data_IF_754075484955
#
_entry.id   IF_754075484955
#
_cell.length_a   1.000
_cell.length_b   1.000
_cell.length_c   1.000
_cell.angle_alpha   90.00
_cell.angle_beta   90.00
_cell.angle_gamma   90.00
#
_symmetry.space_group_name_H-M   'P 1'
#
loop_
_entity.id
_entity.type
_entity.pdbx_description
1 polymer ?
#
# COMPACT_ATOMS: atom_id res chain seq x y z
N UNK A 1 -7.08 -16.20 1.93
CA UNK A 1 -5.81 -15.74 2.52
C UNK A 1 -6.37 -13.93 2.48
N UNK A 2 -5.77 -13.79 1.47
CA UNK A 2 -6.03 -12.12 0.89
C UNK A 2 -6.85 -11.69 1.59
N UNK A 3 -7.97 -12.31 0.94
CA UNK A 3 -9.15 -11.65 2.07
C UNK A 3 -9.33 -11.42 3.74
N UNK A 4 -8.79 -12.20 4.19
CA UNK A 4 -8.79 -11.87 5.49
C UNK A 4 -8.32 -11.04 5.82
N UNK A 5 -6.76 -10.44 4.83
CA UNK A 5 -5.56 -9.40 5.16
C UNK A 5 -5.84 -8.39 4.71
N UNK A 6 -6.15 -7.57 3.64
CA UNK A 6 -6.63 -6.59 2.75
C UNK A 6 -7.73 -6.10 3.32
N UNK A 7 -9.15 -6.41 4.17
CA UNK A 7 -9.90 -5.54 4.60
C UNK A 7 -9.60 -4.96 6.69
N UNK A 8 -8.65 -5.48 6.93
CA UNK A 8 -8.27 -5.72 7.99
C UNK A 8 -7.19 -3.74 8.59
N UNK A 9 -7.32 -3.08 9.52
CA UNK A 9 -6.51 -1.88 9.77
C UNK A 9 -4.92 -2.27 9.81
N UNK A 10 -4.74 -3.28 9.73
CA UNK A 10 -3.03 -3.68 9.46
C UNK A 10 -2.71 -3.60 7.78
N UNK A 11 -3.57 -3.65 7.04
CA UNK A 11 -3.39 -3.40 5.59
C UNK A 11 -2.84 -1.88 5.53
N UNK A 12 -4.06 -1.15 5.78
CA UNK A 12 -3.82 0.42 5.81
C UNK A 12 -2.74 0.75 6.27
N UNK A 13 -1.93 0.70 7.52
CA UNK A 13 -0.82 0.76 7.84
C UNK A 13 0.72 0.10 7.31
N UNK A 14 0.09 -0.64 6.64
CA UNK A 14 1.06 -0.88 5.43
C UNK A 14 1.21 -0.61 4.14
N UNK A 15 0.38 0.11 3.60
CA UNK A 15 -0.50 0.86 2.40
C UNK A 15 0.78 1.66 1.78
N UNK A 16 1.26 2.71 2.95
CA UNK A 16 2.57 3.69 2.50
C UNK A 16 4.10 3.36 2.00
N UNK A 17 4.21 2.38 2.64
CA UNK A 17 5.11 1.32 2.46
C UNK A 17 5.31 0.66 0.83
N UNK A 18 4.18 0.18 0.69
CA UNK A 18 3.77 0.05 -0.92
C UNK A 18 3.90 1.14 -2.03
N UNK A 19 3.15 2.33 -1.46
CA UNK A 19 3.07 3.58 -2.61
C UNK A 19 4.76 3.88 -2.49
N UNK A 20 5.45 3.65 -2.11
CA UNK A 20 6.84 4.48 -1.46
C UNK A 20 7.84 3.23 -2.47
N UNK A 21 7.27 2.05 -2.13
CA UNK A 21 8.42 1.15 -3.08
C UNK A 21 7.59 1.15 -4.89
N UNK A 22 6.92 1.48 -4.94
CA UNK A 22 6.16 2.07 -6.33
C UNK A 22 6.60 3.13 -7.00
N UNK A 23 6.46 4.49 -6.09
CA UNK A 23 7.55 5.74 -6.85
C UNK A 23 8.88 5.48 -6.60
N UNK A 24 9.79 4.78 -5.93
CA UNK A 24 11.37 4.31 -6.07
C UNK A 24 11.59 4.02 -7.76
N UNK A 25 10.63 3.50 -8.38
CA UNK A 25 10.61 2.95 -9.42
C UNK A 25 10.65 4.53 -10.71
N UNK A 26 11.87 4.83 -11.18
CA UNK A 26 11.62 6.30 -11.93
C UNK A 26 10.79 6.65 -12.64
N UNK A 27 10.49 5.63 -13.60
CA UNK A 27 9.04 6.33 -14.16
C UNK A 27 7.43 6.52 -13.40
N UNK A 28 7.39 5.35 -12.74
CA UNK A 28 6.35 5.53 -11.57
C UNK A 28 6.33 6.58 -10.49
N UNK A 29 7.39 7.58 -10.54
CA UNK A 29 8.09 8.56 -9.50
C UNK A 29 7.59 9.61 -10.20
N UNK A 30 8.47 9.81 -11.27
CA UNK A 30 7.78 10.85 -12.41
C UNK A 30 6.52 11.10 -12.76
N UNK A 31 5.66 9.93 -13.16
CA UNK A 31 4.24 9.58 -13.19
C UNK A 31 3.16 10.10 -12.57
N UNK A 32 3.67 9.91 -10.39
CA UNK A 32 3.13 10.94 -9.96
C UNK A 32 3.66 12.27 -9.61
N UNK A 33 4.87 12.39 -10.03
CA UNK A 33 5.07 14.06 -9.68
C UNK A 33 4.44 15.02 -10.42
N UNK A 34 4.01 14.52 -11.91
CA UNK A 34 3.65 14.97 -13.04
C UNK A 34 2.22 15.48 -12.58
N UNK A 35 1.46 13.55 -12.47
CA UNK A 35 0.30 13.88 -13.01
C UNK A 35 -0.78 13.69 -11.70
N UNK A 36 -0.16 13.36 -10.18
CA UNK A 36 -0.69 12.69 -9.25
C UNK A 36 -1.29 14.56 -8.30
N UNK A 37 -2.48 14.55 -7.40
CA UNK A 37 -2.89 15.49 -6.80
C UNK A 37 -2.53 14.86 -5.63
N UNK A 38 -1.24 14.17 -5.18
CA UNK A 38 -1.03 13.37 -3.81
C UNK A 38 -0.25 14.93 -2.97
N UNK A 39 0.11 16.07 -3.37
CA UNK A 39 0.51 17.48 -3.00
C UNK A 39 -0.69 18.38 -2.68
N UNK A 40 -2.16 18.38 -3.61
CA UNK A 40 -3.15 19.39 -3.46
C UNK A 40 -3.95 18.82 -2.68
N UNK A 41 -4.59 17.58 -2.73
CA UNK A 41 -5.63 16.62 -2.10
C UNK A 41 -4.85 15.31 -1.87
N UNK A 42 -3.97 15.81 -0.42
CA UNK A 42 -3.31 14.36 0.11
C UNK A 42 -4.64 13.06 0.59
N UNK A 43 -5.52 13.61 1.35
CA UNK A 43 -6.43 13.03 2.03
C UNK A 43 -7.80 12.20 1.05
N UNK A 44 -8.02 13.39 0.06
CA UNK A 44 -8.81 12.91 -0.88
C UNK A 44 -8.03 11.72 -1.85
N UNK A 45 -6.58 11.80 -1.85
CA UNK A 45 -5.90 10.84 -2.32
C UNK A 45 -5.74 9.14 -2.04
N UNK A 46 -5.32 9.34 -0.95
CA UNK A 46 -5.88 8.15 -0.04
C UNK A 46 -6.82 7.65 -0.18
N UNK A 47 -7.97 8.41 0.60
CA UNK A 47 -9.50 7.11 0.55
C UNK A 47 -9.46 6.85 -0.70
N UNK A 48 -9.35 7.49 -2.12
CA UNK A 48 -9.04 6.80 -3.47
C UNK A 48 -8.31 5.19 -3.36
N UNK A 49 -7.36 5.50 -3.25
CA UNK A 49 -6.32 4.35 -3.08
C UNK A 49 -6.84 3.26 -1.99
N UNK A 50 -7.37 4.02 -1.12
CA UNK A 50 -7.51 2.83 -0.09
C UNK A 50 -9.32 2.09 -0.74
N UNK A 51 -10.06 2.74 -1.19
CA UNK A 51 -11.67 2.38 -1.61
C UNK A 51 -10.52 1.30 -2.95
N UNK A 52 -9.88 2.05 -3.42
CA UNK A 52 -9.77 0.89 -5.09
C UNK A 52 -9.24 -0.16 -5.03
N UNK A 53 -8.56 -0.62 -3.69
CA UNK A 53 -7.72 -1.18 -3.03
C UNK A 53 -8.45 -2.39 -2.61
N UNK A 54 -9.60 -1.80 -1.62
CA UNK A 54 -10.82 -2.64 -1.15
C UNK A 54 -11.77 -3.44 -2.42
N UNK A 55 -11.84 -2.52 -3.02
CA UNK A 55 -12.46 -3.18 -4.12
C UNK A 55 -11.80 -4.21 -5.16
N UNK A 56 -10.49 -4.49 -5.32
CA UNK A 56 -10.18 -5.45 -6.20
C UNK A 56 -10.24 -6.52 -5.10
N UNK A 57 -10.53 -6.67 -3.89
CA UNK A 57 -10.17 -7.80 -3.16
C UNK A 57 -12.39 -8.19 -2.92
N UNK A 58 -12.69 -7.30 -2.40
CA UNK A 58 -13.89 -7.59 -2.17
C UNK A 58 -15.52 -7.06 -2.80
N UNK A 59 -14.71 -6.25 -4.40
CA UNK A 59 -15.82 -5.91 -5.23
C UNK A 59 -16.74 -6.58 -5.72
N UNK A 60 -16.45 -8.49 -5.83
CA UNK A 60 -17.03 -9.19 -7.06
C UNK A 60 -17.39 -8.56 -8.42
N UNK A 61 -17.84 -8.46 -8.95
CA UNK A 61 -17.96 -7.96 -10.36
C UNK A 61 -17.59 -6.69 -10.41
N UNK A 62 -17.58 -5.50 -9.76
CA UNK A 62 -17.25 -4.05 -9.47
C UNK A 62 -15.62 -4.19 -9.43
N UNK A 63 -15.00 -5.49 -9.23
CA UNK A 63 -13.79 -5.52 -8.94
C UNK A 63 -13.19 -4.97 -10.75
N UNK A 64 -13.87 -6.19 -11.17
CA UNK A 64 -13.39 -5.84 -12.89
C UNK A 64 -13.28 -4.54 -13.59
N UNK A 65 -14.57 -4.33 -13.02
CA UNK A 65 -14.76 -2.52 -13.84
C UNK A 65 -14.43 -1.46 -12.80
N UNK A 66 -13.69 -1.41 -11.48
CA UNK A 66 -12.76 -0.53 -11.37
C UNK A 66 -11.19 -1.33 -11.81
N UNK A 67 -10.73 -2.28 -12.07
CA UNK A 67 -9.64 -2.56 -12.99
C UNK A 67 -9.59 -1.65 -14.41
N UNK A 68 -10.88 -1.83 -15.19
CA UNK A 68 -11.08 -1.27 -16.38
C UNK A 68 -10.97 0.39 -16.16
N UNK A 69 -11.66 1.01 -15.23
CA UNK A 69 -11.53 2.39 -14.58
C UNK A 69 -9.97 2.90 -14.78
N UNK A 70 -9.26 2.12 -13.54
CA UNK A 70 -7.93 2.62 -13.56
C UNK A 70 -7.10 2.45 -14.58
N UNK A 71 -7.02 1.69 -15.88
CA UNK A 71 -6.64 1.57 -16.79
C UNK A 71 -6.69 2.69 -17.83
N UNK A 72 -7.94 2.75 -17.68
CA UNK A 72 -8.69 4.16 -18.59
C UNK A 72 -8.00 5.18 -18.17
N UNK A 73 -7.46 5.63 -16.72
CA UNK A 73 -6.99 6.41 -15.92
C UNK A 73 -5.83 6.60 -16.35
N UNK A 74 -5.45 5.92 -16.23
CA UNK A 74 -3.54 5.71 -16.32
C UNK A 74 -3.21 5.66 -17.70
N UNK A 75 -4.00 5.93 -19.07
CA UNK A 75 -3.81 5.40 -20.65
C UNK A 75 -3.22 7.06 -20.85
N UNK A 76 -3.61 8.39 -20.31
CA UNK A 76 -2.80 9.48 -20.70
C UNK A 76 -2.06 9.80 -20.05
N UNK A 77 -1.52 9.17 -18.92
CA UNK A 77 -0.12 8.94 -17.84
C UNK A 77 1.44 8.88 -18.89
N UNK A 78 1.57 9.63 -19.64
CA UNK A 78 3.10 9.44 -20.29
C UNK A 78 3.80 11.02 -19.77
N UNK A 79 5.38 10.79 -20.46
CA UNK A 79 6.42 12.08 -20.10
C UNK A 79 7.34 11.33 -20.06
N UNK A 80 8.40 12.28 -19.53
CA UNK A 80 10.03 12.11 -19.43
C UNK A 80 10.89 11.73 -17.97
N UNK A 81 11.25 10.85 -17.66
CA UNK A 81 11.70 10.78 -16.12
C UNK A 81 13.21 11.54 -16.05
N UNK A 82 13.40 11.85 -15.03
CA UNK A 82 14.49 12.62 -14.68
C UNK A 82 15.57 12.08 -15.19
N UNK A 83 15.88 11.53 -16.03
CA UNK A 83 17.28 11.09 -16.39
C UNK A 83 16.75 11.19 -18.06
N UNK A 84 15.98 11.95 -18.56
CA UNK A 84 15.42 11.71 -19.71
C UNK A 84 14.68 10.62 -20.47
N UNK A 85 14.33 9.63 -19.95
CA UNK A 85 13.80 8.41 -20.45
C UNK A 85 12.26 8.79 -20.84
N UNK A 86 11.60 8.13 -21.96
CA UNK A 86 10.23 8.47 -21.81
C UNK A 86 9.73 7.00 -20.92
N UNK A 87 8.35 7.77 -20.38
CA UNK A 87 7.76 6.43 -19.42
C UNK A 87 5.75 6.78 -19.93
N UNK A 88 5.82 5.61 -19.98
CA UNK A 88 3.85 5.41 -20.00
C UNK A 88 3.57 4.83 -18.84
N UNK A 89 2.34 5.16 -17.98
CA UNK A 89 2.01 4.28 -17.05
C UNK A 89 1.46 2.86 -16.94
N UNK A 90 0.80 2.71 -18.29
CA UNK A 90 0.28 1.10 -18.69
C UNK A 90 1.76 0.77 -19.51
N UNK A 91 2.97 0.45 -19.52
CA UNK A 91 4.26 -0.06 -19.72
C UNK A 91 4.55 -0.86 -19.04
N UNK A 92 4.22 -2.63 -19.43
CA UNK A 92 4.45 -3.63 -19.00
C UNK A 92 5.06 -3.61 -17.49
N UNK A 93 6.86 -3.34 -17.78
CA UNK A 93 7.47 -3.40 -16.89
C UNK A 93 7.26 -2.10 -15.90
N UNK A 94 6.39 -1.35 -15.74
CA UNK A 94 5.98 -0.21 -15.01
C UNK A 94 4.86 -0.74 -13.97
N UNK A 95 4.45 -0.89 -14.68
CA UNK A 95 2.80 -1.44 -14.11
C UNK A 95 2.30 -2.58 -13.58
N UNK A 96 3.28 -3.37 -13.99
CA UNK A 96 3.68 -4.88 -13.30
C UNK A 96 4.37 -4.63 -12.13
N UNK A 97 5.42 -3.60 -12.08
CA UNK A 97 5.57 -3.24 -10.62
C UNK A 97 5.11 -2.83 -9.70
N UNK A 98 4.17 -1.88 -10.08
CA UNK A 98 3.38 -1.61 -9.03
C UNK A 98 2.33 -2.55 -8.59
N UNK A 99 2.02 -3.32 -9.20
CA UNK A 99 1.02 -4.68 -8.48
C UNK A 99 2.41 -5.60 -7.43
N UNK A 100 3.49 -5.56 -8.05
CA UNK A 100 4.27 -6.81 -7.55
C UNK A 100 4.89 -6.06 -6.27
N UNK A 101 5.00 -4.79 -5.88
CA UNK A 101 5.13 -4.33 -4.19
C UNK A 101 4.35 -4.63 -3.13
N UNK A 102 2.75 -5.00 -3.79
CA UNK A 102 2.33 -5.77 -2.71
C UNK A 102 2.68 -6.77 -1.96
N UNK A 103 3.12 -7.71 -2.71
CA UNK A 103 2.81 -9.05 -1.96
C UNK A 103 4.49 -8.84 -1.19
N UNK A 104 5.94 -8.75 -1.49
CA UNK A 104 6.31 -8.20 -0.72
C UNK A 104 6.06 -7.44 0.84
N UNK A 105 5.63 -6.24 0.76
CA UNK A 105 5.20 -5.93 1.91
C UNK A 105 3.56 -6.40 2.56
N UNK A 106 3.14 -7.09 2.27
CA UNK A 106 1.80 -7.97 2.71
C UNK A 106 2.95 -9.35 3.73
N UNK A 107 3.77 -9.84 2.61
CA UNK A 107 4.75 -10.86 3.58
C UNK A 107 5.53 -10.16 4.66
N UNK A 108 5.67 -8.62 5.21
CA UNK A 108 6.85 -8.21 5.87
C UNK A 108 5.81 -7.88 6.85
N UNK A 109 4.35 -6.96 6.60
CA UNK A 109 3.98 -6.94 7.50
C UNK A 109 2.95 -7.94 8.63
N UNK A 110 2.66 -9.05 7.75
CA UNK A 110 2.33 -9.92 8.34
C UNK A 110 3.77 -10.87 9.48
N UNK A 111 5.17 -10.64 9.02
CA UNK A 111 6.16 -10.94 9.83
C UNK A 111 5.76 -9.36 11.14
N UNK A 112 5.56 -8.69 10.66
CA UNK A 112 5.91 -7.97 12.15
C UNK A 112 4.92 -7.25 12.87
N UNK A 113 3.08 -7.54 12.22
CA UNK A 113 1.93 -7.65 13.11
C UNK A 113 1.46 -8.42 13.11
N UNK A 114 1.79 -9.78 12.18
CA UNK A 114 1.00 -10.71 12.27
C UNK A 114 1.15 -11.92 13.39
N UNK A 115 0.56 -12.52 14.19
CA UNK A 115 0.58 -13.79 15.21
C UNK A 115 2.50 -14.06 15.00
N UNK A 116 2.14 -15.20 13.46
CA UNK A 116 3.49 -15.54 12.84
C UNK A 116 3.84 -15.03 11.69
N UNK A 117 4.84 -15.55 10.93
CA UNK A 117 5.49 -15.24 10.07
C UNK A 117 4.78 -16.29 8.81
N UNK A 118 4.52 -16.21 7.93
CA UNK A 118 3.82 -17.23 6.90
C UNK A 118 4.81 -18.32 7.12
N UNK A 119 3.90 -19.67 6.79
CA UNK A 119 4.46 -20.81 6.36
C UNK A 119 4.71 -21.10 5.20
N UNK A 120 5.76 -21.72 3.97
CA UNK A 120 5.56 -21.74 2.64
C UNK A 120 4.35 -22.21 1.60
N UNK A 121 3.23 -23.06 2.53
CA UNK A 121 2.19 -22.91 1.57
C UNK A 121 1.16 -21.76 1.99
N UNK A 122 1.28 -20.88 3.00
CA UNK A 122 0.88 -19.82 2.84
C UNK A 122 0.91 -19.02 2.00
N UNK A 123 2.70 -18.91 1.96
CA UNK A 123 3.30 -17.33 1.39
C UNK A 123 2.47 -17.94 -0.32
N UNK A 124 2.90 -19.11 -0.71
CA UNK A 124 2.45 -19.87 -2.36
C UNK A 124 0.74 -19.41 -2.13
N UNK A 125 -0.09 -19.66 -1.38
CA UNK A 125 -1.50 -19.37 -1.22
C UNK A 125 -1.84 -17.67 -1.36
N UNK A 126 -1.16 -16.88 -0.62
CA UNK A 126 -1.30 -15.35 -0.84
C UNK A 126 -0.71 -15.06 -2.19
N UNK A 127 0.05 -15.79 -2.48
CA UNK A 127 0.58 -15.23 -4.02
C UNK A 127 -0.50 -15.33 -5.10
N UNK A 128 -0.43 -17.26 -5.09
CA UNK A 128 -1.78 -17.21 -5.91
C UNK A 128 -3.32 -16.22 -6.00
N UNK A 129 -3.42 -16.06 -4.80
CA UNK A 129 -4.90 -15.05 -4.46
C UNK A 129 -4.07 -13.53 -5.16
N UNK A 130 -3.11 -13.07 -4.61
CA UNK A 130 -2.37 -12.12 -5.65
C UNK A 130 -2.28 -12.04 -6.77
N UNK A 131 -1.64 -12.82 -7.81
CA UNK A 131 -1.75 -13.08 -9.17
C UNK A 131 -3.47 -12.47 -9.74
N UNK A 132 -4.92 -13.15 -8.61
CA UNK A 132 -6.01 -12.99 -9.64
C UNK A 132 -6.15 -11.51 -9.18
N UNK A 133 -5.80 -11.05 -8.18
CA UNK A 133 -5.59 -9.37 -8.19
C UNK A 133 -5.43 -8.89 -9.27
N UNK A 134 -3.85 -9.51 -9.98
CA UNK A 134 -3.16 -8.55 -11.38
C UNK A 134 -4.34 -8.79 -12.56
N UNK A 135 -4.95 -9.83 -12.78
CA UNK A 135 -5.80 -10.23 -13.53
C UNK A 135 -6.95 -9.20 -13.39
N UNK A 136 -7.35 -9.24 -12.06
CA UNK A 136 -8.42 -8.16 -12.10
C UNK A 136 -7.96 -6.46 -12.49
N UNK A 137 -6.69 -6.15 -12.59
CA UNK A 137 -5.76 -5.25 -12.84
C UNK A 137 -5.52 -4.99 -14.41
N UNK A 138 -5.99 -6.24 -14.74
CA UNK A 138 -5.76 -6.54 -16.54
C UNK A 138 -3.64 -6.46 -17.08
N UNK A 139 -3.59 -7.63 -15.99
CA UNK A 139 -1.97 -7.94 -15.49
C UNK A 139 -1.92 -9.10 -16.43
N UNK A 140 -1.53 -9.53 -17.46
CA UNK A 140 -1.51 -11.04 -17.89
C UNK A 140 -0.48 -11.74 -17.17
N UNK A 141 -1.30 -13.40 -17.04
CA UNK A 141 -0.30 -13.97 -16.16
C UNK A 141 1.40 -14.42 -16.66
N UNK A 142 1.54 -14.17 -18.10
CA UNK A 142 3.02 -14.30 -18.70
C UNK A 142 3.85 -12.77 -18.39
N UNK A 143 2.92 -11.78 -18.00
CA UNK A 143 3.46 -10.89 -17.26
C UNK A 143 4.24 -10.24 -16.29
N UNK A 144 3.73 -11.64 -15.42
CA UNK A 144 4.24 -11.51 -14.10
C UNK A 144 4.62 -13.31 -13.77
N UNK A 145 6.06 -13.39 -12.69
CA UNK A 145 6.24 -14.76 -12.22
C UNK A 145 5.20 -15.41 -11.33
N UNK A 146 4.94 -16.92 -12.20
CA UNK A 146 3.69 -17.54 -11.14
C UNK A 146 3.97 -18.07 -10.13
N UNK A 147 5.13 -18.37 -9.54
CA UNK A 147 5.35 -18.89 -8.60
C UNK A 147 6.27 -17.77 -7.31
N UNK A 148 6.08 -17.69 -6.04
CA UNK A 148 6.92 -17.52 -5.17
C UNK A 148 8.80 -17.63 -5.45
N UNK A 149 8.53 -18.45 -5.92
CA UNK A 149 10.36 -18.94 -6.42
C UNK A 149 10.46 -18.42 -6.84
N UNK A 150 9.94 -17.97 -8.50
CA UNK A 150 9.97 -17.19 -9.37
C UNK A 150 10.38 -15.53 -8.98
N UNK A 151 9.16 -15.28 -8.34
CA UNK A 151 8.86 -13.40 -7.86
C UNK A 151 10.03 -13.14 -7.15
N UNK A 152 10.56 -13.90 -6.36
CA UNK A 152 12.18 -13.02 -5.51
C UNK A 152 13.08 -13.24 -6.06
N UNK A 153 13.33 -13.99 -7.53
CA UNK A 153 14.34 -13.44 -7.73
C UNK A 153 14.27 -12.19 -9.33
N UNK A 154 13.01 -12.41 -9.73
CA UNK A 154 12.22 -10.78 -10.24
C UNK A 154 12.36 -9.58 -9.77
N UNK A 155 12.18 -9.83 -8.17
CA UNK A 155 11.84 -8.82 -7.29
C UNK A 155 13.13 -8.14 -7.15
N UNK A 156 14.04 -9.02 -7.00
CA UNK A 156 15.55 -8.52 -5.65
C UNK A 156 16.13 -7.77 -7.54
N UNK A 157 15.85 -8.40 -8.65
CA UNK A 157 16.09 -8.03 -9.78
C UNK A 157 16.17 -6.55 -9.84
N UNK A 158 14.72 -5.88 -9.79
CA UNK A 158 14.65 -4.85 -10.24
C UNK A 158 14.79 -3.98 -8.68
N UNK A 159 14.49 -4.20 -7.41
CA UNK A 159 15.67 -4.18 -6.52
C UNK A 159 17.11 -3.18 -6.73
N UNK A 160 17.71 -4.06 -7.43
CA UNK A 160 19.49 -3.81 -7.95
C UNK A 160 19.35 -2.80 -8.73
N UNK A 161 18.50 -3.02 -9.74
CA UNK A 161 18.99 -2.16 -11.41
C UNK A 161 17.82 -0.86 -11.42
N UNK A 162 16.31 -0.99 -10.89
CA UNK A 162 15.44 -0.03 -10.93
C UNK A 162 15.10 0.93 -9.76
N UNK A 163 15.42 0.77 -8.50
CA UNK A 163 15.30 1.69 -7.70
C UNK A 163 16.06 2.97 -7.28
N UNK A 164 15.45 4.32 -7.24
CA UNK A 164 16.37 4.95 -6.55
C UNK A 164 15.83 6.08 -5.63
N UNK A 165 16.11 6.70 -5.33
CA UNK A 165 15.48 7.77 -4.26
C UNK A 165 14.84 9.03 -4.80
N UNK A 166 14.01 8.78 -5.53
CA UNK A 166 13.13 9.55 -6.35
C UNK A 166 12.51 11.27 -5.16
N UNK A 167 12.24 12.09 -6.30
CA UNK A 167 12.04 13.66 -5.63
C UNK A 167 10.68 12.73 -4.82
N UNK A 168 9.43 12.17 -5.03
CA UNK A 168 8.09 11.52 -4.67
C UNK A 168 8.55 11.04 -3.17
N UNK A 169 9.61 9.85 -3.32
CA UNK A 169 10.09 9.38 -2.30
C UNK A 169 10.50 10.40 -1.23
N UNK A 170 11.40 11.00 -1.25
CA UNK A 170 12.35 12.29 -0.83
C UNK A 170 10.77 12.80 0.44
N UNK A 171 9.96 13.28 -0.75
CA UNK A 171 8.50 13.74 -0.06
C UNK A 171 7.67 12.97 1.32
N UNK A 172 7.45 11.56 0.50
CA UNK A 172 6.49 10.96 1.25
C UNK A 172 7.30 10.12 2.41
N UNK A 173 8.91 10.61 2.80
CA UNK A 173 9.38 9.97 4.15
C UNK A 173 9.62 11.43 4.39
N UNK A 174 9.63 12.67 3.80
CA UNK A 174 9.84 13.90 4.81
C UNK A 174 9.13 14.63 6.25
N UNK A 175 10.03 14.40 6.96
CA UNK A 175 8.90 15.00 8.20
C UNK A 175 8.88 16.35 8.15
N UNK A 176 9.27 17.75 7.17
CA UNK A 176 9.13 18.83 7.65
C UNK A 176 8.61 19.57 6.33
N UNK A 177 7.45 18.53 6.13
CA UNK A 177 6.53 19.28 4.87
C UNK A 177 5.16 19.47 5.24
N UNK A 178 4.19 20.65 5.12
CA UNK A 178 3.14 20.69 5.13
C UNK A 178 2.35 19.97 4.66
N UNK A 179 1.31 18.95 5.67
CA UNK A 179 0.23 18.58 5.15
C UNK A 179 -1.20 19.40 5.43
N UNK A 180 -2.49 19.28 4.72
CA UNK A 180 -3.32 20.40 5.69
C UNK A 180 -3.93 19.42 7.08
N UNK A 181 -4.93 19.88 7.65
CA UNK A 181 -5.50 18.86 8.40
C UNK A 181 -6.54 18.38 7.55
N UNK A 182 -6.78 17.10 7.95
CA UNK A 182 -8.26 16.47 7.23
C UNK A 182 -9.19 17.25 7.31
N UNK A 183 -9.94 16.94 6.05
CA UNK A 183 -11.43 17.79 5.48
C UNK A 183 -12.46 17.86 6.23
N UNK A 184 -12.59 16.45 6.58
CA UNK A 184 -13.94 15.44 6.89
C UNK A 184 -14.15 15.91 8.50
N UNK A 185 -14.91 15.46 9.15
CA UNK A 185 -15.71 15.51 10.70
C UNK A 185 -16.61 16.93 10.60
N UNK A 186 -17.10 16.77 12.27
CA UNK A 186 -17.90 18.03 12.80
C UNK A 186 -16.84 19.03 12.57
N UNK A 187 -18.01 20.14 12.57
CA UNK A 187 -17.13 21.72 12.72
C UNK A 187 -16.39 22.18 13.64
N UNK A 188 -16.73 21.87 15.21
CA UNK A 188 -15.93 22.01 16.47
C UNK A 188 -14.57 21.32 16.33
N UNK A 189 -14.52 19.84 15.42
CA UNK A 189 -13.24 19.50 15.83
C UNK A 189 -12.58 19.87 14.56
N UNK A 190 -13.16 20.34 13.20
CA UNK A 190 -12.26 20.58 12.37
C UNK A 190 -11.56 21.87 12.33
N UNK A 191 -12.41 23.00 13.66
CA UNK A 191 -11.44 24.30 14.22
C UNK A 191 -10.77 23.66 15.24
N UNK A 192 -10.96 23.15 16.28
CA UNK A 192 -10.03 22.62 16.91
C UNK A 192 -8.71 21.98 16.26
N UNK A 193 -8.75 21.53 15.14
CA UNK A 193 -7.99 20.54 14.67
C UNK A 193 -7.18 21.50 13.74
N UNK A 194 -7.75 22.40 13.19
CA UNK A 194 -7.15 23.31 12.54
C UNK A 194 -5.63 24.52 13.72
N UNK A 195 -6.33 24.73 15.03
CA UNK A 195 -5.39 25.28 15.84
C UNK A 195 -4.31 24.25 15.92
N UNK A 196 -4.39 23.31 16.59
CA UNK A 196 -3.74 22.51 17.23
C UNK A 196 -2.81 22.32 15.64
N UNK A 197 -3.07 22.32 14.90
CA UNK A 197 -2.29 21.45 13.96
C UNK A 197 -1.39 21.56 13.50
N UNK A 198 -0.53 23.03 13.57
CA UNK A 198 1.28 23.39 14.16
C UNK A 198 1.51 22.14 14.82
N UNK A 199 1.36 22.19 16.06
CA UNK A 199 1.81 21.24 17.29
C UNK A 199 1.95 20.03 16.56
N UNK A 200 0.58 19.17 16.57
CA UNK A 200 0.29 17.98 15.69
C UNK A 200 1.01 17.19 14.63
N UNK A 201 1.23 17.75 13.96
CA UNK A 201 1.56 17.90 12.29
C UNK A 201 2.86 16.70 12.14
N UNK A 202 4.15 17.60 13.12
CA UNK A 202 5.34 17.29 13.06
C UNK A 202 5.50 15.78 13.60
N UNK A 203 4.51 15.07 14.77
CA UNK A 203 4.63 13.85 15.48
C UNK A 203 4.05 12.77 14.32
N UNK A 204 2.98 13.59 13.83
CA UNK A 204 2.38 12.55 12.95
C UNK A 204 3.42 12.23 11.68
N UNK A 205 4.01 13.21 10.91
CA UNK A 205 5.25 13.29 9.75
C UNK A 205 5.58 12.01 10.72
N UNK A 206 6.30 12.50 11.35
CA UNK A 206 7.51 10.98 12.22
C UNK A 206 6.97 9.71 12.51
N UNK A 207 5.93 9.86 12.54
CA UNK A 207 4.88 8.30 12.85
C UNK A 207 4.77 7.88 11.54
N UNK A 208 4.55 8.77 10.69
CA UNK A 208 4.10 8.41 8.90
C UNK A 208 5.17 7.77 8.43
N UNK A 209 6.59 8.30 8.35
CA UNK A 209 7.91 8.12 8.04
C UNK A 209 8.32 6.65 8.95
N UNK A 210 8.17 6.10 10.04
CA UNK A 210 8.38 5.39 10.82
C UNK A 210 7.78 4.11 10.42
N UNK A 211 6.16 4.35 10.04
CA UNK A 211 5.93 3.10 9.88
C UNK A 211 5.88 3.18 8.02
N UNK A 212 5.85 3.61 7.54
CA UNK A 212 6.29 3.80 5.94
C UNK A 212 7.47 3.29 5.73
N UNK A 213 8.76 3.19 6.54
CA UNK A 213 9.85 2.91 6.61
C UNK A 213 9.98 1.69 7.33
N UNK A 214 9.41 1.31 7.90
CA UNK A 214 9.46 0.32 8.95
C UNK A 214 8.80 -0.90 8.31
N UNK A 215 7.25 -0.71 8.01
CA UNK A 215 6.62 -1.51 6.89
C UNK A 215 7.35 -2.07 5.36
N UNK A 216 8.20 -1.44 5.42
CA UNK A 216 8.88 -1.34 4.11
C UNK A 216 9.90 -2.85 4.09
N UNK A 217 10.29 -3.95 3.71
CA UNK A 217 10.82 -4.92 3.36
C UNK A 217 12.34 -4.30 3.64
N UNK A 218 12.88 -4.67 4.49
CA UNK A 218 14.71 -4.80 4.39
C UNK A 218 15.17 -4.38 3.47
N UNK A 219 15.13 -5.34 2.33
CA UNK A 219 16.09 -4.98 0.81
C UNK A 219 15.74 -4.43 0.39
N UNK A 220 14.71 -3.89 0.14
CA UNK A 220 13.86 -2.56 -0.38
C UNK A 220 14.50 -1.21 0.51
N UNK A 221 14.39 -1.48 1.96
CA UNK A 221 15.03 -0.06 2.09
C UNK A 221 16.28 0.02 2.02
N UNK A 222 16.97 -0.80 1.79
CA UNK A 222 18.15 -0.43 1.71
C UNK A 222 18.32 -0.46 0.17
N UNK A 223 17.52 -0.75 -0.96
CA UNK A 223 17.84 -0.15 -2.23
C UNK A 223 17.45 0.88 -2.71
N UNK A 224 16.44 1.65 -1.85
CA UNK A 224 15.97 2.90 -1.86
C UNK A 224 17.20 3.74 -1.30
N UNK A 225 18.15 3.45 -0.19
CA UNK A 225 19.08 4.42 0.36
C UNK A 225 18.02 5.29 1.70
N UNK A 226 17.02 4.29 2.43
CA UNK A 226 16.44 4.52 2.77
C UNK A 226 17.32 4.35 4.98
N UNK A 227 17.17 5.44 5.30
CA UNK A 227 18.19 5.05 6.70
C UNK A 227 17.06 4.71 8.00
N UNK A 228 17.77 3.30 8.52
CA UNK A 228 17.39 2.52 9.74
C UNK A 228 17.99 1.90 10.62
N UNK A 229 18.01 2.92 11.69
CA UNK A 229 18.88 2.31 12.54
C UNK A 229 18.50 0.88 13.71
N UNK A 230 19.30 0.74 14.33
CA UNK A 230 18.88 -0.77 15.68
C UNK A 230 17.86 -0.39 16.32
N UNK A 231 18.17 1.49 17.00
CA UNK A 231 16.71 1.78 17.61
C UNK A 231 15.70 1.40 17.09
N UNK A 232 15.19 2.32 15.96
CA UNK A 232 13.96 1.86 14.97
C UNK A 232 13.70 0.18 14.66
N UNK A 233 14.12 -0.49 14.15
CA UNK A 233 14.10 -1.65 14.16
C UNK A 233 13.64 -2.24 16.21
N UNK A 234 14.30 -1.91 17.09
CA UNK A 234 13.11 -2.39 18.39
C UNK A 234 12.33 -1.79 18.73
N UNK A 235 11.81 -0.34 18.12
CA UNK A 235 10.65 0.33 18.66
C UNK A 235 9.65 -0.30 17.20
N UNK A 236 9.81 -0.96 15.75
CA UNK A 236 8.98 -1.56 14.89
C UNK A 236 8.54 -2.85 16.29
N UNK A 237 9.43 -3.97 16.27
CA UNK A 237 9.37 -5.13 17.14
C UNK A 237 7.98 -4.79 18.17
N UNK A 238 8.40 -3.76 19.18
CA UNK A 238 7.66 -3.20 19.95
C UNK A 238 5.96 -3.12 19.51
N UNK A 239 6.19 -1.97 18.42
CA UNK A 239 4.79 -1.45 17.70
C UNK A 239 4.31 -2.91 16.96
N UNK A 240 4.91 -3.89 16.65
CA UNK A 240 4.42 -4.94 15.99
C UNK A 240 3.65 -5.69 16.88
N UNK A 241 4.14 -5.92 18.76
CA UNK A 241 3.56 -6.64 19.73
C UNK A 241 2.30 -6.05 20.21
N UNK A 242 2.54 -4.72 20.06
CA UNK A 242 1.35 -3.78 20.34
C UNK A 242 -0.05 -4.59 19.47
N UNK A 243 0.57 -4.12 18.67
CA UNK A 243 -0.61 -4.03 17.34
C UNK A 243 -1.03 -5.87 17.23
N UNK A 244 -0.36 -6.41 17.28
CA UNK A 244 -0.59 -8.24 17.58
C UNK A 244 -1.93 -8.34 18.35
N UNK A 245 -2.10 -7.62 19.87
CA UNK A 245 -2.63 -7.78 20.77
C UNK A 245 -3.90 -6.94 20.88
N UNK A 246 -3.22 -5.75 20.16
CA UNK A 246 -4.75 -5.08 19.99
C UNK A 246 -5.88 -5.06 18.75
N UNK A 247 -4.85 -5.49 17.87
CA UNK A 247 -5.81 -5.08 17.05
C UNK A 247 -6.82 -6.46 17.09
N UNK A 248 -6.88 -7.69 17.23
CA UNK A 248 -7.78 -8.40 17.32
C UNK A 248 -8.96 -8.86 18.39
N UNK A 249 -8.56 -7.61 19.56
CA UNK A 249 -9.64 -7.38 20.49
C UNK A 249 -10.58 -5.85 20.28
N UNK A 250 -10.25 -5.36 18.59
CA UNK A 250 -10.98 -4.19 18.03
C UNK A 250 -12.03 -4.56 17.96
N UNK A 251 -12.82 -3.71 18.18
CA UNK A 251 -14.96 -3.92 17.27
C UNK A 251 -14.70 -3.87 16.36
N UNK A 252 -15.34 -4.67 15.45
CA UNK A 252 -15.08 -5.05 13.95
C UNK A 252 -15.41 -3.42 13.40
N UNK A 253 -16.05 -2.54 13.64
CA UNK A 253 -15.57 -1.49 13.02
C UNK A 253 -14.77 -0.80 13.17
N UNK A 254 -13.72 -1.13 13.74
CA UNK A 254 -12.57 -0.22 14.04
C UNK A 254 -11.28 -0.75 13.43
N UNK A 255 -11.73 -2.23 13.29
CA UNK A 255 -10.94 -3.73 13.06
C UNK A 255 -10.86 -4.11 11.47
N UNK A 256 -11.72 -3.81 11.02
CA UNK A 256 -12.11 -3.62 9.14
C UNK A 256 -13.10 -2.34 8.74
N UNK A 257 -11.90 -2.48 7.40
CA UNK A 257 -12.41 -1.40 6.40
C UNK A 257 -13.86 -1.39 6.30
N UNK A 258 -14.68 -0.56 5.58
CA UNK A 258 -16.14 -0.15 4.77
C UNK A 258 -16.44 -1.93 3.96
N UNK A 259 -16.02 -1.73 3.04
CA UNK A 259 -16.02 -2.76 2.16
C UNK A 259 -15.74 -4.17 3.08
N UNK A 260 -14.98 -4.69 3.38
CA UNK A 260 -14.12 -5.62 4.13
C UNK A 260 -15.33 -6.08 5.06
N UNK A 261 -16.34 -5.18 5.89
CA UNK A 261 -16.78 -5.10 6.75
C UNK A 261 -18.04 -5.81 6.19
N UNK A 262 -18.74 -5.24 4.92
CA UNK A 262 -20.13 -5.09 4.38
C UNK A 262 -19.86 -6.50 3.56
N UNK A 263 -18.69 -7.25 3.07
CA UNK A 263 -18.45 -8.26 2.73
C UNK A 263 -18.38 -9.45 3.36
N UNK A 264 -17.80 -8.85 4.88
CA UNK A 264 -18.27 -10.14 5.75
C UNK A 264 -19.21 -10.53 6.31
N UNK A 265 -20.02 -9.33 6.39
CA UNK A 265 -21.95 -9.65 6.68
C UNK A 265 -22.31 -10.45 5.99
N UNK A 266 -22.44 -9.40 4.32
CA UNK A 266 -23.32 -10.82 3.53
C UNK A 266 -22.38 -12.28 3.31
N UNK A 267 -21.25 -12.76 3.84
CA UNK A 267 -20.77 -13.90 3.55
C UNK A 267 -21.41 -14.67 5.02
N UNK A 268 -21.55 -13.85 6.17
CA UNK A 268 -22.22 -14.73 7.35
C UNK A 268 -23.72 -14.68 7.10
N UNK A 269 -24.61 -14.16 6.56
CA UNK A 269 -25.76 -14.22 6.33
C UNK A 269 -25.97 -15.32 5.64
N UNK A 270 -24.93 -15.29 4.28
CA UNK A 270 -25.50 -16.43 3.15
C UNK A 270 -25.12 -17.82 4.26
N UNK A 271 -24.39 -18.08 4.63
CA UNK A 271 -23.99 -18.92 6.04
C UNK A 271 -25.03 -19.54 6.64
N UNK A 272 -26.02 -18.94 7.06
CA UNK A 272 -27.49 -18.82 8.40
C UNK A 272 -28.88 -19.29 7.11
N UNK A 273 -28.46 -18.55 5.71
CA UNK A 273 -29.74 -18.71 4.92
C UNK A 273 -29.38 -20.17 3.73
N UNK A 274 -28.47 -20.86 4.41
CA UNK A 274 -28.29 -22.22 3.65
C UNK A 274 -27.88 -23.18 4.90
N UNK A 275 -28.00 -23.00 6.35
CA UNK A 275 -28.34 -23.73 6.88
C UNK A 275 -29.90 -24.32 7.83
#
# INVERSE_FOLDING_TARGET
MLWSLAGEVRAVLALPAALTMQVAHPAVGAGVDDHSVFRTDPWGRAERSVASTQLWVYGGEAAAEEGRRLRKLHEPIRGTDAHGRAYRALALATYTWVHATGFPVYRHAQHVMGRRPFTPAEERQLYAEWLRVGRVLGIDDRDMPQTPEEFWPYYRGVLARELERTVVVRELVATDVYVPPPPRGPRWLRTLLRWAWPALLPPLLRVRRFLTVGLMPPDARRAIGLEWSASDERRLRWFGRVVRVVVPVLPERLRYLPYARDARRRAGNGRRAGA
#
